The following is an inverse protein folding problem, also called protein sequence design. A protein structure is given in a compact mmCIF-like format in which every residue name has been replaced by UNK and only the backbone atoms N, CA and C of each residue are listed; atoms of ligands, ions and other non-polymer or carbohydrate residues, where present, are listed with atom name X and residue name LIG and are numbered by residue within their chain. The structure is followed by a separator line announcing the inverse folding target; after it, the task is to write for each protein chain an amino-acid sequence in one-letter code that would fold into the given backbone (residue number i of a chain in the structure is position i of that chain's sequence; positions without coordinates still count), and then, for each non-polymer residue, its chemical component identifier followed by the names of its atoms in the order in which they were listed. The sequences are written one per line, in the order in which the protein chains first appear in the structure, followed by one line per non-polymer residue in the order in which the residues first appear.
data_IF_771095746621
#
_entry.id   IF_771095746621
#
_cell.length_a   1.000
_cell.length_b   1.000
_cell.length_c   1.000
_cell.angle_alpha   90.00
_cell.angle_beta   90.00
_cell.angle_gamma   90.00
#
_symmetry.space_group_name_H-M   'P 1'
#
loop_
_entity.id
_entity.type
_entity.pdbx_description
1 polymer ?
#
# COMPACT_ATOMS: atom_id res chain seq x y z
N UNK A 1 -8.84 -29.58 4.20
CA UNK A 1 -9.90 -28.80 5.43
C UNK A 1 -10.88 -30.01 5.84
N UNK A 2 -11.05 -29.68 6.98
CA UNK A 2 -12.65 -30.46 7.20
C UNK A 2 -13.67 -29.29 7.07
N UNK A 3 -15.13 -29.97 6.92
CA UNK A 3 -16.60 -28.95 6.89
C UNK A 3 -16.24 -27.70 8.16
N UNK A 4 -16.63 -26.57 8.24
CA UNK A 4 -16.85 -25.53 9.20
C UNK A 4 -15.70 -24.97 9.95
N UNK A 5 -14.58 -24.91 8.95
CA UNK A 5 -13.03 -24.18 9.32
C UNK A 5 -12.96 -23.03 8.99
N UNK A 6 -13.16 -21.75 9.73
CA UNK A 6 -12.58 -20.34 9.49
C UNK A 6 -11.41 -20.76 9.28
N UNK A 7 -10.62 -20.25 7.84
CA UNK A 7 -9.44 -20.07 7.62
C UNK A 7 -9.06 -18.70 8.60
N UNK A 8 -8.13 -18.34 8.94
CA UNK A 8 -7.12 -17.35 10.07
C UNK A 8 -5.65 -17.18 9.07
N UNK A 9 -5.72 -16.25 9.42
CA UNK A 9 -4.06 -16.04 9.14
C UNK A 9 -3.67 -15.81 10.28
N UNK A 10 -2.41 -17.17 10.23
CA UNK A 10 -1.33 -17.16 11.53
C UNK A 10 -0.27 -16.16 11.58
N UNK A 11 0.22 -15.88 13.00
CA UNK A 11 1.53 -15.57 13.72
C UNK A 11 2.09 -16.49 13.60
N UNK A 12 3.56 -16.39 12.38
CA UNK A 12 4.43 -17.56 12.02
C UNK A 12 5.32 -18.30 13.68
N UNK A 13 5.08 -16.82 14.91
CA UNK A 13 6.07 -17.32 15.99
C UNK A 13 5.34 -17.98 16.95
N UNK A 14 3.79 -17.26 17.42
CA UNK A 14 3.38 -17.44 18.04
C UNK A 14 2.04 -18.66 18.23
N UNK A 15 2.15 -18.50 16.90
CA UNK A 15 0.83 -19.78 15.99
C UNK A 15 -0.19 -19.23 16.72
N UNK A 16 -0.90 -18.08 16.61
CA UNK A 16 -2.20 -17.36 17.41
C UNK A 16 -2.51 -16.79 15.80
N UNK A 17 -3.80 -16.78 15.45
CA UNK A 17 -4.42 -16.18 14.62
C UNK A 17 -4.43 -15.15 14.93
N UNK A 18 -4.09 -13.75 13.76
CA UNK A 18 -3.71 -12.50 14.07
C UNK A 18 -4.84 -12.01 13.04
N UNK A 19 -5.53 -12.76 12.39
CA UNK A 19 -6.72 -12.49 11.73
C UNK A 19 -7.83 -13.37 10.99
N UNK A 20 -8.92 -13.33 10.72
CA UNK A 20 -9.66 -14.43 10.27
C UNK A 20 -10.45 -13.60 8.89
N UNK A 21 -10.04 -13.77 8.19
CA UNK A 21 -11.22 -13.16 6.90
C UNK A 21 -12.73 -13.68 6.56
N UNK A 22 -13.21 -13.30 5.65
CA UNK A 22 -14.41 -13.59 5.33
C UNK A 22 -14.83 -14.96 5.58
N UNK A 23 -16.22 -15.56 4.85
CA UNK A 23 -16.04 -17.09 4.65
C UNK A 23 -15.75 -17.32 3.03
N UNK A 24 -14.92 -18.24 2.88
CA UNK A 24 -15.13 -18.08 1.42
C UNK A 24 -15.78 -18.05 0.30
N UNK A 25 -17.62 -18.43 1.18
CA UNK A 25 -18.62 -18.52 0.12
C UNK A 25 -19.18 -16.64 -0.13
N UNK A 26 -18.23 -16.16 0.30
CA UNK A 26 -18.85 -14.75 0.23
C UNK A 26 -17.46 -13.54 -0.26
N UNK A 27 -16.22 -14.16 -0.45
CA UNK A 27 -15.45 -13.34 -0.86
C UNK A 27 -15.73 -13.63 -2.27
N UNK A 28 -16.64 -13.87 -3.30
CA UNK A 28 -16.73 -13.62 -4.75
C UNK A 28 -17.56 -12.25 -4.93
N UNK A 29 -18.49 -11.85 -4.14
CA UNK A 29 -19.40 -11.05 -3.74
C UNK A 29 -18.62 -9.90 -3.55
N UNK A 30 -17.68 -10.01 -2.34
CA UNK A 30 -16.94 -9.12 -1.58
C UNK A 30 -16.01 -8.48 -2.85
N UNK A 31 -15.24 -9.18 -3.75
CA UNK A 31 -14.58 -8.97 -4.72
C UNK A 31 -15.53 -8.07 -5.79
N UNK A 32 -16.23 -8.76 -6.29
CA UNK A 32 -17.37 -7.72 -7.17
C UNK A 32 -17.49 -6.56 -6.72
N UNK A 33 -17.83 -5.83 -5.43
CA UNK A 33 -18.38 -5.00 -4.61
C UNK A 33 -16.64 -4.25 -4.92
N UNK A 34 -15.32 -4.52 -4.53
CA UNK A 34 -14.22 -4.04 -4.09
C UNK A 34 -13.91 -3.31 -5.63
N UNK A 35 -13.86 -4.26 -6.80
CA UNK A 35 -13.85 -3.95 -8.20
C UNK A 35 -15.06 -2.87 -8.78
N UNK A 36 -16.28 -3.15 -8.53
CA UNK A 36 -17.07 -1.81 -8.30
C UNK A 36 -16.66 -0.64 -8.16
N UNK A 37 -16.38 -0.54 -6.78
CA UNK A 37 -15.79 0.41 -6.18
C UNK A 37 -14.62 0.95 -6.59
N UNK A 38 -13.78 0.56 -6.73
CA UNK A 38 -12.47 0.87 -7.53
C UNK A 38 -12.27 1.80 -8.62
N UNK A 39 -13.72 1.24 -9.67
CA UNK A 39 -14.00 1.99 -11.15
C UNK A 39 -15.08 2.46 -10.33
N UNK A 40 -15.68 2.99 -9.35
CA UNK A 40 -16.62 4.21 -9.73
C UNK A 40 -16.31 5.81 -9.53
N UNK A 41 -17.29 6.23 -10.13
CA UNK A 41 -16.98 7.74 -10.01
C UNK A 41 -16.82 8.23 -9.02
N UNK A 42 -17.44 7.79 -7.76
CA UNK A 42 -17.00 8.38 -6.35
C UNK A 42 -15.51 7.91 -5.84
N UNK A 43 -15.24 6.88 -6.32
CA UNK A 43 -13.31 6.35 -6.33
C UNK A 43 -12.67 7.09 -7.54
N UNK A 44 -13.01 7.81 -8.18
CA UNK A 44 -11.99 8.92 -9.25
C UNK A 44 -12.54 9.73 -8.79
N UNK A 45 -13.19 10.69 -7.44
CA UNK A 45 -12.64 11.93 -7.44
C UNK A 45 -12.20 11.93 -5.78
N UNK A 46 -11.74 10.61 -5.04
CA UNK A 46 -10.67 10.71 -4.80
C UNK A 46 -9.06 10.73 -4.45
N UNK A 47 -8.61 11.63 -3.68
CA UNK A 47 -7.38 12.09 -3.82
C UNK A 47 -6.09 10.58 -4.47
N UNK A 48 -5.34 10.46 -5.19
CA UNK A 48 -5.11 8.46 -5.56
C UNK A 48 -4.16 8.46 -4.56
N UNK A 49 -3.60 9.18 -3.74
CA UNK A 49 -3.00 8.22 -2.39
C UNK A 49 -3.79 7.52 -1.40
N UNK A 50 -4.98 8.21 -1.31
CA UNK A 50 -5.98 7.86 -0.69
C UNK A 50 -6.97 6.28 -0.91
N UNK A 51 -7.28 6.89 -2.65
CA UNK A 51 -7.80 5.47 -3.22
C UNK A 51 -6.70 4.26 -3.28
N UNK A 52 -5.55 4.78 -3.35
CA UNK A 52 -4.60 3.25 -3.32
C UNK A 52 -4.10 2.94 -1.88
N UNK A 53 -4.38 3.52 -0.87
CA UNK A 53 -4.45 3.06 0.60
C UNK A 53 -5.96 2.25 1.04
N UNK A 54 -6.65 2.69 0.50
CA UNK A 54 -7.96 2.04 0.48
C UNK A 54 -8.31 0.95 -0.23
N UNK A 55 -7.49 0.29 -1.14
CA UNK A 55 -7.94 -0.48 -2.02
C UNK A 55 -7.12 -1.54 -1.61
N UNK A 56 -5.59 -1.18 -0.95
CA UNK A 56 -4.87 -1.84 0.03
C UNK A 56 -5.44 -2.37 0.93
N UNK A 57 -6.15 -1.80 1.91
CA UNK A 57 -7.08 -2.35 2.92
C UNK A 57 -8.08 -3.16 2.47
N UNK A 58 -8.69 -2.84 1.50
CA UNK A 58 -9.64 -3.85 1.35
C UNK A 58 -9.51 -5.42 0.62
N UNK A 59 -8.49 -5.68 -0.28
CA UNK A 59 -7.93 -6.58 -0.84
C UNK A 59 -7.58 -7.53 0.38
N UNK A 60 -6.59 -6.54 1.43
CA UNK A 60 -6.05 -7.49 2.51
C UNK A 60 -7.10 -7.84 3.48
N UNK A 61 -8.04 -7.33 3.23
CA UNK A 61 -9.28 -7.48 4.52
C UNK A 61 -10.36 -8.68 3.44
N UNK A 62 -10.33 -8.80 2.68
CA UNK A 62 -11.45 -9.55 2.19
C UNK A 62 -10.12 -11.15 1.81
N UNK A 63 -9.11 -10.78 1.42
CA UNK A 63 -8.15 -12.07 1.52
C UNK A 63 -8.32 -12.73 0.77
N UNK A 64 -8.93 -12.89 -0.67
CA UNK A 64 -9.45 -12.91 -1.42
C UNK A 64 -8.72 -14.70 -2.26
N UNK A 65 -7.05 -14.85 -1.33
CA UNK A 65 -6.38 -15.91 -2.09
C UNK A 65 -5.71 -16.89 -0.95
N UNK A 66 -5.25 -18.17 -1.65
CA UNK A 66 -4.78 -18.97 -0.40
C UNK A 66 -3.31 -18.53 0.12
N UNK A 67 -2.43 -17.95 -0.38
CA UNK A 67 -1.35 -16.91 -0.28
C UNK A 67 -1.03 -15.74 -1.38
N UNK A 68 -0.33 -14.42 -1.24
CA UNK A 68 -0.09 -14.11 -2.17
C UNK A 68 -0.52 -12.40 -1.64
N UNK A 69 -1.90 -12.51 -1.02
CA UNK A 69 -2.79 -11.27 -0.47
C UNK A 69 -1.55 -10.09 -0.51
N UNK A 70 -0.86 -9.82 0.21
CA UNK A 70 0.35 -9.09 0.41
C UNK A 70 0.91 -8.64 -0.33
N UNK A 71 1.63 -9.54 -1.35
CA UNK A 71 2.13 -9.03 -2.84
C UNK A 71 1.45 -8.48 -3.45
N UNK A 72 0.04 -8.85 -3.71
CA UNK A 72 -0.97 -8.06 -5.25
C UNK A 72 -1.58 -7.26 -4.36
N UNK A 73 -1.61 -6.91 -2.97
CA UNK A 73 -2.16 -5.38 -2.55
C UNK A 73 -0.79 -4.17 -2.45
N UNK A 74 0.07 -4.60 -2.57
CA UNK A 74 1.17 -3.45 -2.91
C UNK A 74 1.54 -3.70 -4.08
N UNK A 75 1.39 -4.96 -5.15
CA UNK A 75 1.35 -4.44 -6.43
C UNK A 75 0.23 -3.45 -6.99
N UNK A 76 -0.52 -3.81 -5.99
CA UNK A 76 -1.89 -2.99 -6.81
C UNK A 76 -2.13 -1.39 -6.58
N UNK A 77 -1.98 -1.53 -5.09
CA UNK A 77 -1.05 0.44 -4.59
C UNK A 77 0.21 0.72 -5.96
N UNK A 78 1.00 0.05 -6.12
CA UNK A 78 1.78 0.66 -6.83
C UNK A 78 1.44 1.22 -8.43
N UNK A 79 0.48 -0.40 -8.58
CA UNK A 79 0.13 0.17 -9.67
C UNK A 79 -0.99 1.05 -10.13
N UNK A 80 -2.04 1.91 -8.93
CA UNK A 80 -2.35 3.33 -9.05
C UNK A 80 -1.85 4.25 -8.87
N UNK A 81 -0.82 4.13 -8.19
CA UNK A 81 -0.08 5.34 -8.12
C UNK A 81 0.47 5.57 -9.26
N UNK A 82 1.48 4.56 -9.80
CA UNK A 82 2.10 4.67 -10.98
C UNK A 82 1.23 5.59 -12.45
N UNK A 83 0.28 4.59 -12.52
CA UNK A 83 -0.77 4.84 -13.83
C UNK A 83 -1.26 6.86 -13.71
N UNK A 84 -1.31 7.22 -12.02
CA UNK A 84 -1.16 8.26 -11.61
C UNK A 84 -0.22 9.61 -11.54
N UNK A 85 0.71 9.46 -12.28
CA UNK A 85 1.87 9.80 -11.57
C UNK A 85 2.88 9.62 -10.85
N UNK A 86 2.69 9.17 -9.68
CA UNK A 86 3.30 8.87 -8.35
C UNK A 86 4.45 7.83 -8.19
N UNK A 87 4.89 7.29 -9.24
CA UNK A 87 6.24 6.35 -9.74
C UNK A 87 6.96 6.66 -9.86
N UNK A 88 7.47 7.68 -9.71
CA UNK A 88 8.76 8.63 -10.15
C UNK A 88 9.42 8.26 -11.39
N UNK A 89 8.86 7.18 -12.49
CA UNK A 89 9.73 6.57 -13.58
C UNK A 89 10.77 5.64 -12.78
N UNK A 90 10.28 4.78 -11.96
CA UNK A 90 10.24 3.29 -11.33
C UNK A 90 11.67 4.03 -10.40
N UNK A 91 11.70 4.43 -9.54
CA UNK A 91 12.88 5.08 -8.70
C UNK A 91 11.76 4.87 -7.51
N UNK A 92 10.70 4.67 -6.94
CA UNK A 92 9.60 4.65 -5.82
C UNK A 92 9.28 3.08 -5.59
N UNK A 93 10.15 2.00 -4.67
CA UNK A 93 9.43 1.33 -4.04
C UNK A 93 9.02 1.31 -2.42
N UNK A 94 7.90 1.42 -2.25
CA UNK A 94 7.20 1.46 -0.70
C UNK A 94 7.75 0.04 -0.18
N UNK A 95 8.30 -0.81 -0.80
CA UNK A 95 8.26 -2.10 -0.33
C UNK A 95 9.29 -2.34 0.87
N UNK A 96 10.36 -1.49 0.60
CA UNK A 96 11.49 -1.49 1.66
C UNK A 96 10.89 -0.44 2.75
N UNK A 97 10.24 -0.01 2.80
CA UNK A 97 9.39 0.79 4.13
C UNK A 97 8.51 -0.03 4.62
N UNK A 98 7.78 -0.92 4.02
CA UNK A 98 6.82 -2.29 4.59
C UNK A 98 7.64 -3.11 5.80
N UNK A 99 8.92 -3.45 4.58
CA UNK A 99 9.63 -4.38 5.39
C UNK A 99 10.91 -4.04 6.32
N UNK A 100 10.81 -3.17 5.87
CA UNK A 100 11.69 -1.81 7.42
C UNK A 100 10.86 -2.09 9.13
N UNK A 101 10.09 -1.83 8.74
CA UNK A 101 8.71 -2.09 10.32
C UNK A 101 7.29 -3.28 10.02
N UNK A 102 7.60 -4.46 9.68
CA UNK A 102 6.17 -5.27 9.68
C UNK A 102 5.62 -4.95 10.57
N UNK A 103 6.10 -4.97 12.04
CA UNK A 103 5.22 -4.92 13.07
C UNK A 103 4.40 -3.73 13.18
N UNK A 104 4.80 -2.57 12.81
CA UNK A 104 4.30 -1.58 12.42
C UNK A 104 2.95 -1.24 11.16
N UNK A 105 3.17 -1.89 10.28
CA UNK A 105 2.70 -2.54 9.09
C UNK A 105 1.32 -3.14 9.44
N UNK A 106 1.65 -4.24 10.13
CA UNK A 106 0.44 -5.04 10.57
C UNK A 106 -0.08 -4.39 11.82
N UNK A 107 0.24 -4.13 12.65
CA UNK A 107 -0.30 -2.82 13.51
C UNK A 107 -1.58 -1.84 13.20
N UNK A 108 -0.58 -1.15 12.10
CA UNK A 108 -1.76 0.02 11.37
C UNK A 108 -3.03 -0.45 10.60
N UNK A 109 -2.53 -2.41 9.82
CA UNK A 109 -3.91 -2.14 8.85
C UNK A 109 -4.72 -3.39 10.04
N UNK A 110 -4.27 -3.51 11.33
CA UNK A 110 -5.20 -4.41 12.10
C UNK A 110 -5.82 -2.72 12.75
N UNK A 111 -5.58 -2.22 13.20
CA UNK A 111 -6.12 -0.30 13.54
C UNK A 111 -6.93 -0.65 15.05
N UNK A 112 -6.01 -1.77 15.92
CA UNK A 112 -6.97 -1.78 17.40
C UNK A 112 -8.18 -2.87 16.93
N UNK A 113 -8.95 -3.28 16.10
CA UNK A 113 -10.18 -3.85 15.81
C UNK A 113 -9.37 -5.45 16.05
N UNK A 114 -10.60 -5.84 16.45
CA UNK A 114 -10.88 -7.34 16.42
C UNK A 114 -10.42 -8.20 15.69
N UNK A 115 -10.10 -9.28 15.31
CA UNK A 115 -8.83 -10.46 14.55
C UNK A 115 -10.50 -11.22 13.66
N UNK A 116 -11.57 -10.63 13.38
CA UNK A 116 -12.71 -11.45 13.13
C UNK A 116 -13.20 -9.90 11.77
N UNK A 117 -13.30 -10.51 11.13
CA UNK A 117 -13.48 -9.53 9.86
C UNK A 117 -15.11 -9.26 10.25
N UNK A 118 -16.09 -10.34 10.67
CA UNK A 118 -17.58 -9.56 11.11
C UNK A 118 -17.77 -8.51 12.41
N UNK A 119 -16.15 -8.58 12.98
CA UNK A 119 -16.13 -7.96 14.63
C UNK A 119 -15.67 -6.63 14.21
N UNK A 120 -16.27 -5.90 13.22
CA UNK A 120 -15.86 -4.49 13.03
C UNK A 120 -15.09 -3.72 11.31
N UNK A 121 -15.28 -4.61 10.36
CA UNK A 121 -14.83 -4.64 9.44
C UNK A 121 -16.22 -5.27 8.39
N UNK A 122 -17.33 -6.20 8.55
CA UNK A 122 -18.65 -5.96 7.79
C UNK A 122 -19.14 -4.72 7.89
N UNK A 123 -19.19 -3.63 8.58
CA UNK A 123 -19.31 -1.65 8.39
C UNK A 123 -18.18 -1.65 8.61
N UNK A 124 -17.69 -0.09 7.41
CA UNK A 124 -16.70 -0.06 7.13
C UNK A 124 -15.89 0.56 8.54
N UNK A 125 -14.95 0.55 8.95
CA UNK A 125 -13.95 1.26 10.14
C UNK A 125 -13.47 2.35 9.50
N UNK A 126 -13.33 3.33 10.88
CA UNK A 126 -13.11 4.10 10.69
C UNK A 126 -10.92 3.89 10.26
N UNK A 127 -10.68 4.68 8.40
CA UNK A 127 -9.83 4.04 8.07
C UNK A 127 -8.75 4.96 8.07
N UNK A 128 -9.19 6.26 8.87
CA UNK A 128 -7.95 7.34 8.84
C UNK A 128 -6.31 6.80 9.76
N UNK A 129 -6.35 6.05 10.59
CA UNK A 129 -5.07 5.25 11.36
C UNK A 129 -4.22 4.40 10.31
N UNK A 130 -4.90 3.65 9.24
CA UNK A 130 -4.28 2.82 8.04
C UNK A 130 -4.01 3.87 6.53
N UNK A 131 -4.85 5.18 6.51
CA UNK A 131 -4.60 6.22 5.51
C UNK A 131 -3.64 6.86 6.11
N UNK A 132 -3.29 7.26 7.08
CA UNK A 132 -2.31 8.12 7.80
C UNK A 132 -0.87 7.68 7.80
N UNK A 133 -1.11 5.85 8.01
CA UNK A 133 0.15 5.73 7.93
C UNK A 133 0.79 4.92 6.58
N UNK A 134 -0.28 4.75 5.50
CA UNK A 134 0.05 4.29 3.97
C UNK A 134 0.93 5.91 3.39
N UNK A 135 0.25 7.09 3.79
CA UNK A 135 0.63 8.79 3.24
C UNK A 135 2.27 8.92 4.15
N UNK A 136 2.21 8.17 5.63
CA UNK A 136 3.73 8.40 6.20
C UNK A 136 4.61 7.66 5.18
N UNK A 137 4.65 6.15 4.95
CA UNK A 137 4.95 5.23 4.20
C UNK A 137 5.41 6.29 2.83
N UNK A 138 4.80 6.66 1.83
CA UNK A 138 4.82 7.13 0.44
C UNK A 138 5.57 8.58 0.86
N UNK A 139 5.56 9.25 2.16
CA UNK A 139 6.24 10.78 2.54
C UNK A 139 8.05 10.24 2.37
N UNK A 140 7.87 9.10 3.10
CA UNK A 140 9.42 9.01 3.59
C UNK A 140 10.17 8.52 2.53
N UNK A 141 9.28 7.42 1.89
CA UNK A 141 9.94 6.82 -0.04
C UNK A 141 10.26 7.92 -0.61
N UNK A 142 9.28 9.26 -0.94
CA UNK A 142 9.78 10.14 -1.57
C UNK A 142 11.13 11.02 -1.02
N UNK A 143 11.07 11.33 0.47
CA UNK A 143 11.57 12.01 0.92
C UNK A 143 13.61 11.31 0.44
N UNK A 144 13.28 10.12 0.55
CA UNK A 144 14.49 9.22 0.48
C UNK A 144 15.50 9.30 -0.97
N UNK A 145 14.12 9.16 -1.76
CA UNK A 145 14.57 9.41 -3.38
C UNK A 145 14.76 10.85 -3.50
N UNK A 146 14.61 11.92 -2.96
CA UNK A 146 15.38 13.23 -2.41
C UNK A 146 16.35 13.43 -2.04
N UNK A 147 16.37 12.94 -1.35
CA UNK A 147 18.19 12.74 -0.42
C UNK A 147 19.16 12.00 -1.44
N UNK A 148 18.87 10.76 -2.05
CA UNK A 148 19.31 10.51 -2.93
C UNK A 148 20.15 11.17 -4.14
N UNK A 149 19.27 12.02 -4.52
CA UNK A 149 18.77 12.52 -5.85
C UNK A 149 20.15 14.03 -5.08
N UNK A 150 19.95 14.60 -4.17
CA UNK A 150 21.25 15.61 -3.86
C UNK A 150 22.19 15.30 -3.41
N UNK A 151 22.52 13.72 -2.80
CA UNK A 151 23.90 13.00 -2.29
C UNK A 151 25.03 13.06 -3.84
N UNK A 152 24.23 12.33 -5.02
CA UNK A 152 24.67 12.49 -6.32
C UNK A 152 24.72 13.59 -7.00
N UNK A 153 23.89 14.57 -7.02
CA UNK A 153 24.01 16.13 -7.17
C UNK A 153 25.88 16.56 -6.22
N UNK A 154 25.80 16.27 -5.11
CA UNK A 154 27.18 16.97 -4.49
C UNK A 154 28.19 16.35 -5.12
N UNK A 155 27.94 14.82 -4.78
CA UNK A 155 29.23 13.90 -5.61
C UNK A 155 29.62 14.62 -6.62
N UNK A 156 28.59 14.61 -7.56
CA UNK A 156 28.77 15.39 -9.24
C UNK A 156 29.26 16.78 -9.32
N UNK A 157 29.47 17.66 -7.75
CA UNK A 157 29.66 19.17 -8.16
C UNK A 157 31.10 19.25 -8.99
N UNK A 158 30.85 19.39 -10.65
CA UNK A 158 31.96 19.46 -11.75
C UNK A 158 32.10 20.87 -11.37
N UNK A 159 33.23 21.60 -11.53
CA UNK A 159 33.47 22.62 -11.36
C UNK A 159 33.22 23.64 -12.75
N UNK A 160 33.30 22.82 -13.83
CA UNK A 160 32.54 23.00 -15.07
C UNK A 160 31.35 23.46 -15.36
N UNK A 161 30.16 23.16 -14.33
CA UNK A 161 29.26 23.45 -14.33
C UNK A 161 28.62 24.78 -13.57
N UNK A 162 29.55 25.13 -13.08
CA UNK A 162 29.65 27.20 -12.62
C UNK A 162 30.14 28.21 -14.21
N UNK A 163 30.46 27.21 -15.34
CA UNK A 163 31.05 27.97 -16.54
C UNK A 163 29.97 27.09 -17.54
N UNK A 164 28.82 27.00 -17.52
CA UNK A 164 28.56 26.91 -19.28
C UNK A 164 28.12 27.80 -19.51
N UNK A 165 28.89 27.41 -20.87
CA UNK A 165 29.53 28.65 -22.47
C UNK A 165 27.95 28.58 -23.04
N UNK A 166 27.72 29.60 -23.37
CA UNK A 166 26.90 30.34 -24.10
C UNK A 166 26.11 29.11 -25.13
N UNK A 167 26.71 28.67 -25.77
CA UNK A 167 26.35 27.36 -26.77
C UNK A 167 26.02 26.27 -26.19
N UNK A 168 25.86 26.32 -24.47
CA UNK A 168 25.51 24.86 -23.94
C UNK A 168 23.47 25.40 -23.18
N UNK A 169 23.56 26.79 -23.70
CA UNK A 169 21.66 27.02 -23.35
C UNK A 169 20.98 26.97 -24.12
N UNK A 170 20.97 26.24 -25.12
CA UNK A 170 19.92 25.83 -25.94
C UNK A 170 19.45 24.46 -25.62
N UNK A 171 18.47 24.67 -24.94
CA UNK A 171 17.84 23.19 -24.49
C UNK A 171 16.21 23.79 -24.35
#
# INVERSE_FOLDING_TARGET
MPPGVLFAVYDSVTGRPDYIPPDASEVPALMNEYVSWINSDEAKTLPVPVKAAIATYQLLTIHPFEDGNGRTARALATYILSISGYDLKGFNSMEEYYVADLKGYYSNLQMGLPISYYEGRNAPPDLVPWIDYFIGIMEQAFRRVAHIARNQYEQYIDPRLKSLEPKEKKF
#
